data_IF_047841307064
#
_entry.id   IF_047841307064
#
_cell.length_a   1.000
_cell.length_b   1.000
_cell.length_c   1.000
_cell.angle_alpha   90.00
_cell.angle_beta   90.00
_cell.angle_gamma   90.00
#
_symmetry.space_group_name_H-M   'P 1'
#
loop_
_entity.id
_entity.type
_entity.pdbx_description
1 polymer ?
#
# COMPACT_ATOMS: atom_id res chain seq x y z
N UNK A 1 -8.64 13.05 -5.22
CA UNK A 1 -8.84 11.14 -5.04
C UNK A 1 -7.26 10.93 -4.93
N UNK A 2 -6.18 10.91 -5.33
CA UNK A 2 -4.73 10.87 -4.84
C UNK A 2 -4.29 11.43 -3.71
N UNK A 3 -4.25 12.81 -3.52
CA UNK A 3 -4.09 13.57 -2.40
C UNK A 3 -4.70 12.93 -1.11
N UNK A 4 -5.83 12.70 -1.42
CA UNK A 4 -6.68 12.03 -0.30
C UNK A 4 -5.62 10.81 0.51
N UNK A 5 -5.87 9.52 -0.34
CA UNK A 5 -4.84 8.74 -0.38
C UNK A 5 -3.38 8.90 0.20
N UNK A 6 -2.70 9.29 -0.26
CA UNK A 6 -1.03 9.77 0.09
C UNK A 6 -1.53 10.25 1.76
N UNK A 7 -2.23 11.15 1.74
CA UNK A 7 -2.66 11.79 3.23
C UNK A 7 -2.83 11.09 4.12
N UNK A 8 -4.09 10.20 4.04
CA UNK A 8 -4.26 8.84 4.70
C UNK A 8 -2.79 7.97 5.32
N UNK A 9 -1.99 7.59 3.56
CA UNK A 9 -1.42 6.85 4.19
C UNK A 9 0.58 7.65 4.73
N UNK A 10 -0.20 9.14 5.01
CA UNK A 10 0.77 9.60 6.09
C UNK A 10 0.39 10.05 7.58
N UNK A 11 -0.60 9.87 7.37
CA UNK A 11 -1.37 10.01 8.83
C UNK A 11 -1.44 8.54 9.42
N UNK A 12 -1.10 7.25 8.84
CA UNK A 12 -1.33 5.79 9.30
C UNK A 12 0.48 5.69 10.07
N UNK A 13 1.24 6.42 9.75
CA UNK A 13 2.66 6.67 10.35
C UNK A 13 2.93 6.95 11.36
N UNK A 14 1.82 8.42 11.74
CA UNK A 14 2.25 8.87 13.25
C UNK A 14 0.71 8.39 14.22
N UNK A 15 0.20 8.40 13.45
CA UNK A 15 -1.38 7.55 14.29
C UNK A 15 -1.68 6.31 13.56
N UNK A 16 -1.07 4.45 13.77
CA UNK A 16 -1.14 4.07 13.04
C UNK A 16 -2.94 3.32 12.95
N UNK A 17 -3.62 3.76 14.01
CA UNK A 17 -5.09 3.25 14.05
C UNK A 17 -5.48 3.92 13.29
N UNK A 18 -5.57 4.91 13.13
CA UNK A 18 -6.61 5.70 12.03
C UNK A 18 -6.57 5.56 10.59
N UNK A 19 -5.70 4.41 9.95
CA UNK A 19 -6.00 3.23 8.62
C UNK A 19 -7.22 2.93 8.49
N UNK A 20 -7.90 2.62 9.88
CA UNK A 20 -9.50 1.86 10.03
C UNK A 20 -10.44 3.21 10.14
N UNK A 21 -10.21 4.01 10.10
CA UNK A 21 -11.05 5.06 9.99
C UNK A 21 -11.39 5.63 8.54
N UNK A 22 -10.85 5.09 7.65
CA UNK A 22 -11.58 5.42 6.02
C UNK A 22 -12.29 4.72 5.93
N UNK A 23 -13.16 4.73 4.66
CA UNK A 23 -13.77 3.98 3.99
C UNK A 23 -13.28 2.90 3.06
N UNK A 24 -13.55 1.65 2.66
CA UNK A 24 -12.98 1.00 1.40
C UNK A 24 -13.06 1.75 0.21
N UNK A 25 -13.97 3.10 -0.30
CA UNK A 25 -13.09 3.40 -1.60
C UNK A 25 -12.06 4.74 -1.39
N UNK A 26 -12.33 4.92 -0.33
CA UNK A 26 -11.04 6.04 0.10
C UNK A 26 -9.61 5.30 -0.21
N UNK A 27 -9.60 4.20 0.50
CA UNK A 27 -8.72 3.45 0.55
C UNK A 27 -8.59 2.56 -0.81
N UNK A 28 -9.28 2.07 -1.39
CA UNK A 28 -9.29 1.41 -2.93
C UNK A 28 -8.58 2.32 -3.95
N UNK A 29 -9.10 3.48 -3.36
CA UNK A 29 -9.05 4.76 -4.81
C UNK A 29 -7.11 5.28 -4.85
N UNK A 30 -6.43 4.64 -4.00
CA UNK A 30 -5.23 4.50 -3.78
C UNK A 30 -4.48 4.18 -4.72
N UNK A 31 -4.66 2.51 -4.38
CA UNK A 31 -4.14 1.96 -5.57
C UNK A 31 -4.63 1.46 -6.96
N UNK A 32 -6.29 1.79 -6.83
CA UNK A 32 -6.81 1.46 -7.94
C UNK A 32 -6.90 2.17 -9.34
N UNK A 33 -6.68 3.47 -9.13
CA UNK A 33 -6.93 4.56 -10.10
C UNK A 33 -5.21 4.53 -10.48
N UNK A 34 -4.18 4.57 -9.98
CA UNK A 34 -2.85 4.23 -10.87
C UNK A 34 -2.84 2.69 -11.63
N UNK A 35 -2.99 2.33 -11.07
CA UNK A 35 -3.22 0.57 -11.34
C UNK A 35 -4.06 0.58 -12.37
N UNK A 36 -5.41 1.26 -12.91
CA UNK A 36 -6.42 1.36 -14.18
C UNK A 36 -5.32 1.69 -15.22
N UNK A 37 -4.27 2.94 -14.87
CA UNK A 37 -3.76 3.60 -15.99
C UNK A 37 -2.60 2.82 -16.42
N UNK A 38 -1.70 1.88 -15.57
CA UNK A 38 -0.58 1.28 -15.77
C UNK A 38 -1.30 -0.37 -16.51
N UNK A 39 -1.79 -1.09 -15.56
CA UNK A 39 -1.94 -2.29 -15.78
C UNK A 39 -3.16 -2.12 -16.94
N UNK A 40 -4.08 -1.26 -16.72
CA UNK A 40 -5.32 -0.99 -17.57
C UNK A 40 -4.26 -1.18 -18.87
N UNK A 41 -3.40 0.05 -19.36
CA UNK A 41 -2.92 -0.06 -20.77
C UNK A 41 -2.49 -1.22 -20.92
N UNK A 42 -1.24 -1.75 -20.09
CA UNK A 42 -0.52 -2.75 -20.37
C UNK A 42 -1.54 -4.40 -20.72
N UNK A 43 -2.64 -4.41 -20.28
CA UNK A 43 -3.71 -5.43 -20.38
C UNK A 43 -4.45 -5.25 -21.58
N UNK A 44 -4.53 -3.55 -21.73
CA UNK A 44 -5.38 -3.33 -23.43
C UNK A 44 -4.03 -3.87 -25.03
N UNK A 45 -3.04 -3.19 -24.63
CA UNK A 45 -2.06 -4.05 -26.02
C UNK A 45 -1.97 -4.83 -25.22
N UNK A 46 -1.76 -6.23 -24.64
CA UNK A 46 -1.85 -7.34 -24.13
C UNK A 46 -2.90 -8.17 -25.20
N UNK A 47 -4.30 -6.99 -25.34
CA UNK A 47 -5.12 -8.04 -25.83
C UNK A 47 -5.22 -7.86 -27.19
N UNK A 48 -4.32 -6.83 -27.55
CA UNK A 48 -3.91 -6.62 -29.12
C UNK A 48 -3.61 -7.92 -29.66
N UNK A 49 -2.86 -8.56 -29.32
CA UNK A 49 -1.80 -10.23 -29.73
C UNK A 49 -2.91 -10.96 -29.53
N UNK A 50 -2.97 -11.96 -30.59
CA UNK A 50 -3.72 -13.42 -30.59
C UNK A 50 -3.52 -14.03 -29.31
N UNK A 51 -4.85 -14.85 -28.78
CA UNK A 51 -4.73 -15.88 -27.47
C UNK A 51 -3.60 -16.53 -28.09
N UNK A 52 -2.45 -16.55 -27.04
CA UNK A 52 -1.34 -17.92 -26.62
C UNK A 52 -1.20 -18.19 -25.29
N UNK A 53 -0.58 -19.38 -24.98
CA UNK A 53 -0.05 -19.49 -23.67
C UNK A 53 0.54 -18.12 -22.91
N UNK A 54 1.44 -17.26 -23.49
CA UNK A 54 1.62 -16.21 -23.13
C UNK A 54 0.80 -14.81 -22.79
N UNK A 55 -0.19 -14.59 -24.00
CA UNK A 55 -1.07 -13.51 -23.52
C UNK A 55 -1.85 -13.81 -22.44
N UNK A 56 -2.26 -14.78 -22.51
CA UNK A 56 -3.17 -15.16 -21.10
C UNK A 56 -2.61 -15.30 -19.72
N UNK A 57 -1.31 -16.05 -19.66
CA UNK A 57 -0.78 -15.65 -18.63
C UNK A 57 -0.58 -14.05 -18.36
N UNK A 58 0.53 -13.00 -19.23
CA UNK A 58 0.55 -12.17 -18.99
C UNK A 58 -0.70 -11.20 -18.93
N UNK A 59 -2.10 -11.86 -19.34
CA UNK A 59 -3.60 -11.07 -18.53
C UNK A 59 -4.00 -11.41 -17.40
N UNK A 60 -3.71 -13.57 -16.50
CA UNK A 60 -3.70 -13.41 -15.66
C UNK A 60 -2.65 -12.37 -14.63
N UNK A 61 -1.32 -12.15 -15.15
CA UNK A 61 -0.39 -11.60 -14.16
C UNK A 61 -1.09 -9.69 -13.63
N UNK A 62 -1.51 -9.41 -15.13
CA UNK A 62 -2.49 -7.91 -15.10
C UNK A 62 -3.36 -7.90 -14.08
N UNK A 63 -4.58 -8.95 -13.96
CA UNK A 63 -5.37 -9.28 -13.27
C UNK A 63 -5.17 -9.15 -11.70
N UNK A 64 -4.20 -10.42 -11.17
CA UNK A 64 -3.46 -10.39 -10.01
C UNK A 64 -2.97 -8.64 -9.46
N UNK A 65 -2.47 -8.57 -10.44
CA UNK A 65 -1.87 -7.22 -9.63
C UNK A 65 -2.71 -5.69 -9.99
N UNK A 66 -3.78 -5.71 -10.24
CA UNK A 66 -4.86 -5.04 -10.60
C UNK A 66 -5.60 -5.40 -8.94
N UNK A 67 -5.77 -6.64 -8.63
CA UNK A 67 -7.01 -7.10 -7.75
C UNK A 67 -5.48 -6.66 -6.48
N UNK A 68 -4.63 -7.26 -6.41
CA UNK A 68 -3.84 -6.83 -5.50
C UNK A 68 -3.22 -4.59 -5.32
N UNK A 69 -3.37 -4.20 -6.06
CA UNK A 69 -3.49 -2.49 -6.27
C UNK A 69 -5.23 -1.97 -5.66
N UNK A 70 -6.21 -3.12 -5.85
CA UNK A 70 -7.35 -2.66 -5.69
C UNK A 70 -7.48 -2.98 -4.16
N UNK A 71 -7.10 -4.04 -3.28
CA UNK A 71 -7.04 -4.48 -1.87
C UNK A 71 -6.10 -4.27 -1.14
N UNK A 72 -4.82 -3.35 -1.62
CA UNK A 72 -3.53 -3.70 -0.95
C UNK A 72 -3.80 -3.05 0.84
N UNK A 73 -4.31 -1.95 0.47
CA UNK A 73 -5.18 -1.09 2.20
C UNK A 73 -5.97 -2.07 2.83
N UNK A 74 -6.93 -3.03 2.22
CA UNK A 74 -7.89 -3.85 3.21
C UNK A 74 -6.54 -4.43 3.64
N UNK A 75 -6.04 -5.26 2.95
CA UNK A 75 -5.38 -6.30 3.75
C UNK A 75 -4.37 -5.26 4.48
N UNK A 76 -3.79 -4.75 4.18
CA UNK A 76 -3.02 -3.40 4.95
C UNK A 76 -3.53 -3.35 7.11
N UNK A 77 -5.26 -3.30 6.69
CA UNK A 77 -5.89 -2.62 7.23
C UNK A 77 -5.86 -4.11 8.80
N UNK A 78 -5.54 -5.13 8.16
CA UNK A 78 -5.55 -6.33 8.88
C UNK A 78 -4.38 -6.61 10.45
N UNK A 79 -3.45 -5.99 9.28
CA UNK A 79 -2.18 -5.52 10.58
C UNK A 79 -2.47 -4.98 11.77
N UNK A 80 -3.16 -3.55 11.61
CA UNK A 80 -4.06 -3.13 12.30
C UNK A 80 -4.94 -2.93 13.45
N UNK A 81 -6.10 -4.45 13.42
CA UNK A 81 -7.01 -5.13 13.68
C UNK A 81 -6.47 -5.49 15.29
N UNK A 82 -6.98 -4.83 16.54
CA UNK A 82 -6.84 -5.55 17.66
C UNK A 82 -7.26 -6.17 18.05
N UNK A 83 -8.49 -6.87 17.98
CA UNK A 83 -9.02 -8.06 17.73
C UNK A 83 -8.90 -8.76 16.49
N UNK A 84 -8.17 -10.13 16.43
CA UNK A 84 -7.86 -10.92 15.65
C UNK A 84 -8.16 -12.31 15.79
N UNK A 85 -9.05 -12.85 14.86
CA UNK A 85 -10.23 -14.02 14.94
C UNK A 85 -9.09 -15.49 14.67
N UNK A 86 -8.91 -16.58 15.12
CA UNK A 86 -7.86 -17.55 15.20
C UNK A 86 -7.60 -17.81 13.40
N UNK A 87 -7.97 -17.79 12.72
CA UNK A 87 -7.85 -17.67 11.41
C UNK A 87 -6.76 -17.25 10.73
N UNK A 88 -7.35 -15.65 10.72
CA UNK A 88 -6.06 -14.62 10.44
C UNK A 88 -4.70 -14.60 11.78
N UNK A 89 -5.26 -14.92 12.69
CA UNK A 89 -3.63 -15.26 13.52
C UNK A 89 -2.71 -16.24 12.93
N UNK A 90 -3.31 -17.40 12.27
CA UNK A 90 -2.61 -18.17 11.78
C UNK A 90 -2.05 -17.46 10.36
N UNK A 91 -2.84 -16.81 9.46
CA UNK A 91 -2.75 -16.20 8.21
C UNK A 91 -1.28 -15.48 8.77
N UNK A 92 -0.87 -14.88 9.33
CA UNK A 92 -0.24 -14.06 9.93
C UNK A 92 0.92 -14.62 10.53
N UNK A 93 0.91 -15.46 10.84
CA UNK A 93 1.92 -16.52 11.70
C UNK A 93 2.49 -17.09 10.39
N UNK A 94 1.64 -17.32 9.22
CA UNK A 94 2.22 -17.77 7.99
C UNK A 94 2.82 -16.41 7.42
N UNK A 95 2.89 -15.51 7.16
CA UNK A 95 3.12 -14.31 6.55
C UNK A 95 2.01 -14.45 5.42
N UNK A 96 0.90 -14.95 5.41
CA UNK A 96 0.12 -15.02 4.12
C UNK A 96 -0.49 -13.63 3.97
N UNK A 97 -1.05 -13.21 5.02
CA UNK A 97 -1.43 -11.40 5.66
C UNK A 97 0.25 -10.74 6.33
N UNK A 98 -0.16 -9.63 6.50
CA UNK A 98 0.89 -8.91 6.65
C UNK A 98 0.53 -9.33 8.26
N UNK A 99 1.92 -9.19 9.24
CA UNK A 99 1.39 -9.58 10.48
C UNK A 99 1.62 -8.39 11.20
N UNK A 100 1.01 -7.58 12.05
CA UNK A 100 1.21 -6.57 13.31
C UNK A 100 2.73 -6.85 13.65
N UNK A 101 3.57 -7.57 13.88
CA UNK A 101 4.78 -7.57 14.54
C UNK A 101 5.80 -7.26 13.67
N UNK A 102 5.78 -8.11 12.09
CA UNK A 102 6.51 -7.44 10.73
C UNK A 102 6.19 -5.83 10.30
N UNK A 103 4.69 -5.61 10.23
CA UNK A 103 4.51 -4.41 10.25
C UNK A 103 5.05 -3.43 10.94
N UNK A 104 5.22 -3.36 11.93
CA UNK A 104 5.35 -2.70 12.98
C UNK A 104 7.40 -2.29 12.92
N UNK A 105 7.84 -2.99 12.38
CA UNK A 105 8.94 -2.71 11.93
C UNK A 105 9.23 -1.78 10.53
N UNK A 106 8.21 -1.62 10.08
CA UNK A 106 7.91 -0.63 9.02
C UNK A 106 7.82 0.41 9.45
N UNK A 107 7.00 0.62 10.63
CA UNK A 107 6.52 2.19 11.09
C UNK A 107 7.84 2.87 12.34
N UNK A 108 8.70 1.69 12.61
CA UNK A 108 10.42 1.66 13.19
C UNK A 108 11.16 2.37 12.11
N UNK A 109 11.21 2.29 10.58
CA UNK A 109 11.93 2.22 9.82
C UNK A 109 10.94 2.49 8.16
N UNK A 110 10.45 3.51 8.27
CA UNK A 110 9.99 3.05 6.75
C UNK A 110 10.64 3.24 5.46
N UNK A 111 11.72 2.96 5.49
CA UNK A 111 12.89 1.98 4.64
C UNK A 111 12.64 1.08 4.46
N UNK A 112 11.92 0.14 5.34
CA UNK A 112 12.14 -1.74 5.04
C UNK A 112 10.42 -1.97 4.98
N UNK A 113 10.36 -3.06 4.51
CA UNK A 113 8.75 -3.45 4.73
C UNK A 113 7.73 -3.03 3.84
N UNK A 114 7.97 -1.99 2.27
CA UNK A 114 7.20 -1.92 1.88
C UNK A 114 5.81 -2.56 1.45
N UNK A 115 5.76 -3.61 1.29
CA UNK A 115 4.80 -4.60 1.06
C UNK A 115 3.29 -4.97 2.67
N UNK A 116 2.12 -4.55 2.22
CA UNK A 116 1.09 -4.53 2.88
C UNK A 116 0.38 -6.12 2.78
N UNK A 117 0.35 -6.03 1.57
CA UNK A 117 -0.75 -7.23 1.65
C UNK A 117 -0.53 -8.86 2.83
N UNK A 118 1.28 -8.99 2.23
CA UNK A 118 1.51 -10.21 2.72
C UNK A 118 2.90 -10.21 3.41
N UNK A 119 2.95 -10.89 4.27
CA UNK A 119 4.74 -10.91 4.28
C UNK A 119 6.13 -11.17 3.80
N UNK A 120 5.64 -12.26 2.74
CA UNK A 120 6.21 -12.73 2.18
C UNK A 120 7.22 -12.06 1.66
N UNK A 121 6.40 -10.96 0.54
CA UNK A 121 6.67 -10.36 -0.28
C UNK A 121 8.23 -9.49 0.07
N UNK A 122 7.85 -9.20 1.41
CA UNK A 122 8.88 -8.25 2.02
C UNK A 122 10.58 -8.83 2.16
N UNK A 123 10.50 -10.04 2.22
CA UNK A 123 12.10 -10.75 2.30
C UNK A 123 12.98 -10.85 0.97
N UNK A 124 12.64 -11.15 -0.51
CA UNK A 124 13.40 -10.43 -1.03
C UNK A 124 13.42 -9.26 -1.66
N UNK A 125 12.27 -8.60 -1.45
CA UNK A 125 12.67 -6.69 -2.02
C UNK A 125 13.48 -6.20 -0.45
N UNK A 126 13.37 -6.65 0.40
CA UNK A 126 14.27 -5.59 1.43
C UNK A 126 15.62 -6.63 1.13
N UNK A 127 16.03 -7.65 0.89
CA UNK A 127 17.54 -7.98 0.71
C UNK A 127 17.75 -7.24 -0.84
N UNK A 128 16.98 -7.38 -1.74
CA UNK A 128 17.88 -6.81 -2.61
C UNK A 128 17.49 -5.46 -2.73
N UNK A 129 16.92 -4.66 -1.52
CA UNK A 129 16.85 -2.90 -1.34
C UNK A 129 16.01 -2.85 -2.93
N UNK A 130 15.17 -3.48 -3.06
CA UNK A 130 14.40 -3.12 -4.18
C UNK A 130 13.45 -1.41 -4.41
N UNK A 131 12.94 -1.37 -3.04
CA UNK A 131 12.40 -0.08 -2.51
C UNK A 131 13.25 1.40 -2.33
N UNK A 132 13.99 0.86 -1.95
CA UNK A 132 15.49 2.10 -1.61
C UNK A 132 15.90 2.59 -2.62
N UNK A 133 16.00 1.30 -4.01
CA UNK A 133 16.66 1.87 -5.25
C UNK A 133 15.89 2.43 -6.02
N UNK A 134 14.17 2.41 -5.69
CA UNK A 134 13.29 2.93 -6.84
C UNK A 134 13.66 4.77 -6.26
N UNK A 135 12.92 4.89 -5.18
CA UNK A 135 13.28 5.88 -4.39
C UNK A 135 14.35 6.67 -4.59
N UNK A 136 15.98 5.80 -5.27
CA UNK A 136 17.19 6.65 -5.18
C UNK A 136 17.28 7.03 -6.70
N UNK A 137 16.16 6.22 -7.39
CA UNK A 137 15.73 6.60 -8.98
C UNK A 137 14.84 7.42 -9.39
N UNK A 138 13.54 7.58 -8.24
CA UNK A 138 12.86 8.83 -8.40
C UNK A 138 13.38 10.32 -8.01
N UNK A 139 14.39 10.10 -6.98
CA UNK A 139 14.89 11.44 -6.92
C UNK A 139 16.17 11.17 -8.12
N UNK A 140 16.98 10.71 -8.26
CA UNK A 140 17.76 11.27 -9.80
C UNK A 140 17.27 11.98 -10.50
N UNK A 141 15.58 10.96 -10.78
CA UNK A 141 14.88 11.27 -12.35
C UNK A 141 14.04 12.67 -12.35
N UNK A 142 14.00 13.02 -10.62
CA UNK A 142 12.72 14.59 -10.33
C UNK A 142 13.13 15.34 -9.52
N UNK A 143 14.32 15.22 -9.00
CA UNK A 143 14.93 15.64 -7.73
C UNK A 143 14.36 15.69 -6.30
N UNK A 144 13.47 15.33 -6.32
CA UNK A 144 12.63 14.91 -5.15
C UNK A 144 12.91 13.82 -4.29
N UNK A 145 13.27 14.56 -2.84
CA UNK A 145 13.53 13.47 -1.62
C UNK A 145 12.53 13.01 -0.77
N UNK A 146 12.20 11.62 -1.13
CA UNK A 146 11.36 10.64 -0.48
C UNK A 146 11.26 11.06 1.30
N UNK A 147 9.62 11.66 1.78
CA UNK A 147 10.39 12.14 2.93
C UNK A 147 10.80 13.51 3.14
N UNK A 148 10.96 14.31 2.53
CA UNK A 148 11.57 15.73 2.82
C UNK A 148 10.81 16.38 3.70
N UNK A 149 9.40 16.54 3.25
CA UNK A 149 8.59 17.52 3.65
C UNK A 149 7.98 16.89 5.20
N UNK A 150 8.11 15.90 5.08
CA UNK A 150 7.59 14.46 6.34
C UNK A 150 6.70 15.40 7.72
N UNK A 151 8.41 16.29 7.98
CA UNK A 151 7.95 17.65 8.95
C UNK A 151 7.15 18.47 9.19
N UNK A 152 6.95 19.03 7.92
CA UNK A 152 6.10 20.38 7.35
C UNK A 152 4.76 19.84 7.20
N UNK A 153 4.57 18.48 6.74
CA UNK A 153 2.79 17.82 6.52
C UNK A 153 2.58 17.63 7.78
N UNK A 154 3.70 17.21 8.93
CA UNK A 154 2.84 16.46 10.36
C UNK A 154 2.81 17.89 11.12
N UNK A 155 3.14 19.30 10.50
CA UNK A 155 2.74 20.59 11.79
C UNK A 155 1.51 20.74 10.73
N UNK A 156 1.45 20.77 9.72
CA UNK A 156 0.01 21.36 8.88
C UNK A 156 -1.38 20.37 9.64
N UNK A 157 -1.00 18.89 9.93
CA UNK A 157 -1.77 18.38 10.61
C UNK A 157 -2.44 18.61 12.00
N UNK A 158 -1.09 18.59 12.66
CA UNK A 158 -1.77 19.17 13.66
C UNK A 158 -1.96 20.17 14.30
N UNK A 159 -1.56 21.15 13.14
CA UNK A 159 -2.15 22.74 12.88
C UNK A 159 -3.50 22.90 12.98
N UNK A 160 -4.39 21.91 11.87
CA UNK A 160 -5.28 22.16 11.39
C UNK A 160 -6.76 21.03 11.62
N UNK A 161 -5.65 19.83 12.49
CA UNK A 161 -6.89 18.87 13.11
C UNK A 161 -7.72 18.40 12.26
N UNK A 162 -7.25 18.37 10.46
CA UNK A 162 -7.68 17.73 9.70
C UNK A 162 -7.68 16.40 9.06
N UNK A 163 -7.55 15.13 10.00
CA UNK A 163 -8.53 13.73 9.98
C UNK A 163 -9.02 14.24 8.56
N UNK A 164 -8.52 13.45 7.32
CA UNK A 164 -9.04 13.43 5.70
C UNK A 164 -10.45 12.58 6.25
N UNK A 165 -11.31 13.54 6.24
CA UNK A 165 -12.38 13.21 6.67
C UNK A 165 -12.86 12.95 8.15
N UNK A 166 -14.45 12.77 8.77
CA UNK A 166 -14.28 12.87 10.05
C UNK A 166 -14.20 11.38 10.43
N UNK A 167 -13.66 10.77 11.18
CA UNK A 167 -13.55 9.45 11.93
C UNK A 167 -14.96 8.98 12.06
N UNK A 168 -15.20 7.72 12.15
CA UNK A 168 -16.97 7.21 12.32
C UNK A 168 -16.02 6.68 13.84
N UNK A 169 -16.56 6.36 14.50
CA UNK A 169 -16.29 5.43 15.85
C UNK A 169 -16.30 4.05 15.12
N UNK A 170 -15.75 3.20 15.15
CA UNK A 170 -15.40 1.29 15.30
C UNK A 170 -16.39 1.49 16.01
N UNK A 171 -17.45 0.40 15.49
CA UNK A 171 -18.86 -0.13 16.26
C UNK A 171 -18.31 -1.36 16.90
#
# INVERSE_FOLDING_TARGET
MLGRGIAMTREHHTHPSHVLLYEFLDQASLGAAPSAVVVGIAAAITALFPVSALTYALMIVWFVIATCMLFGMSFHNLAHWRVRPPLLRMAQRLHLVCSPEHHLRHHRDHTVRYCVINGWANYPCDRLRLWSRLERLVTATTGRTPRADDAEWQRKLNDTGIFVGTPRPAG
#
